data_IF_671238005191
#
_entry.id   IF_671238005191
#
_cell.length_a   1.000
_cell.length_b   1.000
_cell.length_c   1.000
_cell.angle_alpha   90.00
_cell.angle_beta   90.00
_cell.angle_gamma   90.00
#
_symmetry.space_group_name_H-M   'P 1'
#
loop_
_entity.id
_entity.type
_entity.pdbx_description
1 polymer ?
#
# COMPACT_ATOMS: atom_id res chain seq x y z
N UNK A 1 -10.50 22.11 29.26
CA UNK A 1 -11.19 21.54 30.05
C UNK A 1 -12.30 20.92 28.39
N UNK A 2 -11.86 19.61 27.68
CA UNK A 2 -13.35 19.15 26.90
C UNK A 2 -14.27 18.62 27.41
N UNK A 3 -15.37 19.49 27.11
CA UNK A 3 -16.77 18.72 27.81
C UNK A 3 -17.20 18.17 27.14
N UNK A 4 -17.41 17.10 27.94
CA UNK A 4 -18.05 15.35 27.62
C UNK A 4 -18.94 15.38 26.98
N UNK A 5 -19.22 15.30 25.74
CA UNK A 5 -20.44 15.57 24.96
C UNK A 5 -21.27 13.94 25.77
N UNK A 6 -22.79 14.35 25.93
CA UNK A 6 -23.68 13.53 26.41
C UNK A 6 -23.98 12.52 25.50
N UNK A 7 -24.09 11.08 26.09
CA UNK A 7 -23.74 9.72 25.28
C UNK A 7 -25.09 9.68 24.67
N UNK A 8 -26.17 10.26 24.92
CA UNK A 8 -27.36 10.05 23.93
C UNK A 8 -27.12 11.04 22.61
N UNK A 9 -26.96 12.28 22.96
CA UNK A 9 -26.32 13.10 21.69
C UNK A 9 -25.61 13.02 21.19
N UNK A 10 -24.33 12.09 21.14
CA UNK A 10 -23.11 11.13 20.49
C UNK A 10 -24.14 10.24 19.72
N UNK A 11 -25.15 9.29 20.10
CA UNK A 11 -26.11 8.09 19.48
C UNK A 11 -26.87 9.09 18.44
N UNK A 12 -27.35 10.13 18.93
CA UNK A 12 -28.17 10.54 17.56
C UNK A 12 -27.64 11.35 16.67
N UNK A 13 -26.22 11.96 17.01
CA UNK A 13 -25.61 12.65 15.55
C UNK A 13 -24.82 11.34 14.91
N UNK A 14 -24.26 10.39 15.37
CA UNK A 14 -24.03 8.90 15.07
C UNK A 14 -25.29 8.38 14.50
N UNK A 15 -26.12 7.95 14.53
CA UNK A 15 -27.53 8.13 14.02
C UNK A 15 -28.08 8.73 12.76
N UNK A 16 -28.08 10.20 12.69
CA UNK A 16 -28.25 10.72 11.86
C UNK A 16 -27.14 10.80 10.68
N UNK A 17 -26.16 11.14 11.21
CA UNK A 17 -24.79 10.44 10.30
C UNK A 17 -25.08 9.61 9.58
N UNK A 18 -25.07 8.37 10.30
CA UNK A 18 -25.37 7.04 9.26
C UNK A 18 -26.43 6.89 8.45
N UNK A 19 -27.26 7.60 8.68
CA UNK A 19 -28.99 7.38 8.01
C UNK A 19 -28.64 8.98 6.38
N UNK A 20 -28.03 9.31 6.86
CA UNK A 20 -27.53 10.58 6.14
C UNK A 20 -26.92 9.65 4.89
N UNK A 21 -25.80 9.15 5.39
CA UNK A 21 -24.98 8.48 4.48
C UNK A 21 -25.47 7.60 3.50
N UNK A 22 -26.53 6.61 4.80
CA UNK A 22 -27.34 5.82 3.59
C UNK A 22 -28.32 6.14 2.56
N UNK A 23 -29.06 7.51 2.91
CA UNK A 23 -29.48 8.07 2.15
C UNK A 23 -29.07 8.41 1.04
N UNK A 24 -27.98 9.37 1.52
CA UNK A 24 -26.82 9.68 0.40
C UNK A 24 -26.35 8.53 -0.97
N UNK A 25 -25.75 7.41 -0.24
CA UNK A 25 -26.02 6.07 -1.19
C UNK A 25 -26.89 5.52 -1.89
N UNK A 26 -28.15 5.65 -1.44
CA UNK A 26 -29.39 5.42 -2.04
C UNK A 26 -29.42 5.80 -2.93
N UNK A 27 -29.40 7.33 -2.79
CA UNK A 27 -29.76 8.32 -4.08
C UNK A 27 -28.87 8.02 -5.52
N UNK A 28 -27.08 7.90 -4.88
CA UNK A 28 -26.38 7.51 -5.75
C UNK A 28 -27.05 6.21 -6.77
N UNK A 29 -27.14 5.56 -6.02
CA UNK A 29 -27.69 4.11 -6.51
C UNK A 29 -28.71 4.22 -7.55
N UNK A 30 -29.50 5.00 -7.18
CA UNK A 30 -31.20 4.90 -7.72
C UNK A 30 -30.64 6.46 -9.54
N UNK A 31 -29.62 7.08 -9.11
CA UNK A 31 -28.99 7.91 -10.25
C UNK A 31 -28.46 6.81 -10.95
N UNK A 32 -27.18 5.82 -10.46
CA UNK A 32 -27.05 5.02 -11.55
C UNK A 32 -27.61 4.11 -12.04
N UNK A 33 -28.93 3.59 -12.21
CA UNK A 33 -29.70 2.85 -12.84
C UNK A 33 -30.36 3.40 -13.85
N UNK A 34 -30.51 4.85 -13.52
CA UNK A 34 -31.14 5.71 -14.58
C UNK A 34 -30.52 6.37 -15.52
N UNK A 35 -29.02 6.38 -15.11
CA UNK A 35 -27.63 6.41 -16.20
C UNK A 35 -27.92 5.10 -17.52
N UNK A 36 -27.44 3.74 -16.42
CA UNK A 36 -27.41 2.36 -16.56
C UNK A 36 -29.00 2.50 -18.42
N UNK A 37 -30.06 3.03 -17.86
CA UNK A 37 -30.87 3.23 -18.80
C UNK A 37 -30.75 4.06 -19.80
N UNK A 38 -30.13 4.72 -19.71
CA UNK A 38 -29.90 6.14 -20.86
C UNK A 38 -28.76 4.90 -21.98
N UNK A 39 -28.68 5.92 -22.96
CA UNK A 39 -27.91 5.41 -24.03
C UNK A 39 -25.87 5.31 -23.59
N UNK A 40 -25.75 5.62 -22.57
CA UNK A 40 -24.54 5.18 -22.34
C UNK A 40 -24.04 3.77 -22.20
N UNK A 41 -24.99 2.84 -21.97
CA UNK A 41 -24.44 1.27 -22.02
C UNK A 41 -24.19 1.22 -23.93
N UNK A 42 -24.33 2.03 -24.39
CA UNK A 42 -24.12 2.38 -26.02
C UNK A 42 -22.57 2.61 -26.14
N UNK A 43 -22.65 3.39 -25.75
CA UNK A 43 -21.00 4.39 -25.69
C UNK A 43 -19.77 3.49 -24.85
N UNK A 44 -20.02 2.30 -24.38
CA UNK A 44 -19.15 1.44 -23.98
C UNK A 44 -18.77 1.85 -22.60
N UNK A 45 -19.41 2.50 -21.53
CA UNK A 45 -18.74 3.29 -20.17
C UNK A 45 -19.08 2.23 -19.09
N UNK A 46 -19.84 1.25 -19.47
CA UNK A 46 -20.34 0.14 -18.19
C UNK A 46 -19.93 -1.19 -18.92
N UNK A 47 -19.53 -1.65 -18.10
CA UNK A 47 -18.53 -3.10 -17.96
C UNK A 47 -19.74 -4.49 -17.16
N UNK A 48 -20.16 -5.21 -17.49
CA UNK A 48 -20.66 -6.03 -17.11
C UNK A 48 -19.78 -6.95 -16.10
N UNK A 49 -20.61 -6.89 -14.64
CA UNK A 49 -19.94 -6.94 -13.10
C UNK A 49 -19.22 -8.34 -12.87
N UNK A 50 -18.62 -8.45 -12.26
CA UNK A 50 -17.72 -9.83 -11.86
C UNK A 50 -18.70 -10.50 -11.54
N UNK A 51 -19.72 -10.32 -10.58
CA UNK A 51 -21.21 -11.15 -10.56
C UNK A 51 -22.40 -10.66 -10.85
N UNK A 52 -23.38 -11.53 -11.07
CA UNK A 52 -24.52 -11.22 -12.43
C UNK A 52 -25.60 -10.42 -11.37
N UNK A 53 -25.31 -10.47 -10.44
CA UNK A 53 -25.85 -9.92 -9.00
C UNK A 53 -25.78 -8.53 -8.73
N UNK A 54 -24.49 -7.85 -9.19
CA UNK A 54 -24.14 -6.78 -8.81
C UNK A 54 -24.41 -5.95 -9.77
N UNK A 55 -24.64 -4.54 -9.84
CA UNK A 55 -24.85 -3.34 -10.90
C UNK A 55 -23.72 -3.59 -12.04
N UNK A 56 -23.93 -2.98 -12.64
CA UNK A 56 -22.94 -3.05 -14.39
C UNK A 56 -22.18 -2.25 -13.91
N UNK A 57 -20.62 -2.43 -13.69
CA UNK A 57 -19.57 -1.75 -13.59
C UNK A 57 -19.23 -0.34 -14.47
N UNK A 58 -19.04 0.90 -13.43
CA UNK A 58 -18.79 1.87 -14.07
C UNK A 58 -17.08 1.92 -14.48
N UNK A 59 -16.85 1.92 -15.61
CA UNK A 59 -15.54 1.96 -16.51
C UNK A 59 -15.08 3.12 -16.82
N UNK A 60 -15.94 4.39 -17.05
CA UNK A 60 -15.96 5.88 -17.27
C UNK A 60 -14.21 6.35 -16.79
N UNK A 61 -14.36 6.08 -15.09
CA UNK A 61 -13.05 6.71 -14.75
C UNK A 61 -12.33 5.65 -14.23
N UNK A 62 -11.36 6.09 -15.20
CA UNK A 62 -9.60 5.76 -15.39
C UNK A 62 -9.00 4.98 -14.05
N UNK A 63 -9.17 6.11 -13.45
CA UNK A 63 -8.37 5.84 -12.16
C UNK A 63 -9.10 4.98 -11.03
N UNK A 64 -9.99 5.32 -11.24
CA UNK A 64 -10.62 4.00 -10.72
C UNK A 64 -10.63 2.33 -10.93
N UNK A 65 -11.09 2.79 -12.38
CA UNK A 65 -10.47 1.43 -12.93
C UNK A 65 -9.37 0.72 -12.77
N UNK A 66 -7.89 1.32 -12.89
CA UNK A 66 -6.33 1.16 -13.04
C UNK A 66 -6.16 0.57 -11.48
N UNK A 67 -7.08 1.71 -9.86
CA UNK A 67 -6.62 0.84 -8.81
C UNK A 67 -7.52 0.11 -8.27
N UNK A 68 -8.84 -0.27 -8.51
CA UNK A 68 -9.55 -1.26 -8.35
C UNK A 68 -9.16 -2.52 -9.02
N UNK A 69 -8.37 -2.83 -10.31
CA UNK A 69 -8.45 -3.94 -10.69
C UNK A 69 -6.56 -4.19 -10.08
N UNK A 70 -6.00 -3.22 -9.90
CA UNK A 70 -4.79 -3.40 -8.89
C UNK A 70 -4.66 -4.16 -7.80
N UNK A 71 -6.14 -3.57 -6.77
CA UNK A 71 -6.22 -3.74 -5.82
C UNK A 71 -6.59 -5.34 -5.61
N UNK A 72 -8.03 -5.84 -6.87
CA UNK A 72 -7.79 -6.98 -6.81
C UNK A 72 -6.73 -8.17 -7.02
N UNK A 73 -5.82 -7.77 -8.13
CA UNK A 73 -4.56 -8.29 -8.55
C UNK A 73 -3.90 -9.03 -7.08
N UNK A 74 -3.38 -7.33 -6.00
CA UNK A 74 -3.11 -7.61 -4.70
C UNK A 74 -3.43 -8.48 -3.89
N UNK A 75 -5.37 -8.61 -4.16
CA UNK A 75 -5.84 -9.27 -2.88
C UNK A 75 -5.20 -10.53 -2.83
N UNK A 76 -5.13 -11.58 -3.49
CA UNK A 76 -4.55 -13.25 -3.06
C UNK A 76 -3.39 -12.66 -2.48
N UNK A 77 -2.38 -11.95 -2.57
CA UNK A 77 -0.90 -11.45 -1.96
C UNK A 77 -0.91 -10.86 -0.68
N UNK A 78 -2.10 -9.86 -0.81
CA UNK A 78 -1.89 -9.15 0.66
C UNK A 78 -2.67 -10.51 1.98
N UNK A 79 -3.85 -11.61 1.34
CA UNK A 79 -4.05 -12.47 2.15
C UNK A 79 -3.12 -13.30 2.40
N UNK A 80 -2.36 -13.51 1.58
CA UNK A 80 -0.90 -14.77 1.71
C UNK A 80 0.08 -13.92 2.53
N UNK A 81 0.27 -12.90 2.56
CA UNK A 81 1.24 -11.66 3.92
C UNK A 81 0.44 -11.87 4.86
N UNK A 82 -0.61 -11.95 5.08
CA UNK A 82 -1.61 -11.58 6.76
C UNK A 82 -1.19 -12.82 7.33
N UNK A 83 -1.52 -14.18 6.24
CA UNK A 83 -1.47 -15.28 6.88
C UNK A 83 -0.10 -16.23 7.17
N UNK A 84 0.79 -15.90 5.97
CA UNK A 84 1.97 -15.89 6.32
C UNK A 84 3.03 -15.65 7.06
N UNK A 85 2.89 -13.99 7.15
CA UNK A 85 3.99 -13.59 8.20
C UNK A 85 3.22 -13.14 9.53
N UNK A 86 1.90 -13.80 9.91
CA UNK A 86 1.23 -14.48 11.07
C UNK A 86 1.51 -15.42 12.01
N UNK A 87 1.99 -16.45 10.95
CA UNK A 87 2.38 -18.08 10.84
C UNK A 87 4.43 -17.97 11.89
N UNK A 88 4.75 -17.25 10.76
CA UNK A 88 6.37 -16.63 10.73
C UNK A 88 6.47 -16.07 12.22
N UNK A 89 5.64 -14.93 12.41
CA UNK A 89 5.92 -14.35 13.68
C UNK A 89 5.78 -15.14 14.92
N UNK A 90 4.50 -16.23 14.82
CA UNK A 90 4.40 -17.01 15.76
C UNK A 90 5.54 -18.43 16.21
N UNK A 91 6.81 -18.66 14.96
CA UNK A 91 7.23 -19.53 15.09
C UNK A 91 8.90 -18.62 15.35
N UNK A 92 9.17 -17.83 14.41
CA UNK A 92 10.78 -16.78 14.72
C UNK A 92 10.12 -15.91 14.07
N UNK A 93 9.94 -14.34 15.16
CA UNK A 93 9.73 -13.25 14.71
C UNK A 93 11.03 -12.05 14.22
N UNK A 94 12.20 -13.02 13.94
CA UNK A 94 13.54 -12.36 13.64
C UNK A 94 12.96 -12.36 12.19
N UNK A 95 12.30 -13.45 11.24
CA UNK A 95 12.43 -13.66 9.91
C UNK A 95 11.36 -12.89 9.42
N UNK A 96 10.36 -12.37 10.34
CA UNK A 96 9.53 -11.78 9.49
C UNK A 96 10.15 -10.34 8.55
N UNK A 97 11.24 -10.07 8.14
CA UNK A 97 12.03 -9.28 6.86
C UNK A 97 11.79 -9.56 6.29
N UNK A 98 12.29 -10.65 6.37
CA UNK A 98 12.72 -11.45 5.04
C UNK A 98 11.23 -12.06 4.47
N UNK A 99 10.25 -12.66 5.56
CA UNK A 99 8.79 -13.19 5.14
C UNK A 99 7.87 -11.48 4.24
N UNK A 100 8.16 -10.35 4.55
CA UNK A 100 7.87 -9.65 4.06
C UNK A 100 8.33 -9.20 2.46
N UNK A 101 9.71 -9.12 2.15
CA UNK A 101 10.35 -8.89 1.33
C UNK A 101 9.88 -10.19 0.25
N UNK A 102 10.15 -11.38 0.63
CA UNK A 102 9.71 -12.68 -0.20
C UNK A 102 8.23 -12.74 -0.87
N UNK A 103 7.29 -12.49 -0.13
CA UNK A 103 5.84 -12.05 -0.60
C UNK A 103 5.85 -10.83 -1.72
N UNK A 104 5.94 -9.64 -0.96
CA UNK A 104 6.21 -8.43 -2.16
C UNK A 104 6.93 -8.50 -3.36
N UNK A 105 8.50 -9.28 -3.30
CA UNK A 105 8.90 -9.39 -4.47
C UNK A 105 8.77 -10.51 -5.51
N UNK A 106 7.54 -11.80 -4.58
CA UNK A 106 6.94 -12.80 -5.31
C UNK A 106 5.52 -11.76 -6.20
N UNK A 107 4.79 -10.85 -5.81
CA UNK A 107 3.50 -10.38 -5.95
C UNK A 107 4.12 -9.46 -7.30
N UNK A 108 5.79 -8.59 -7.09
CA UNK A 108 5.99 -7.55 -7.84
C UNK A 108 6.45 -8.57 -9.25
N UNK A 109 6.92 -9.64 -9.19
CA UNK A 109 7.51 -10.50 -10.49
C UNK A 109 6.09 -11.16 -11.31
N UNK A 110 5.26 -11.31 -10.73
CA UNK A 110 3.42 -12.00 -11.00
C UNK A 110 2.78 -10.35 -11.41
N UNK A 111 2.79 -9.27 -11.38
CA UNK A 111 2.29 -8.64 -11.31
C UNK A 111 2.96 -7.61 -12.70
N UNK A 112 4.04 -7.03 -12.17
CA UNK A 112 4.77 -6.27 -13.36
C UNK A 112 5.70 -6.78 -13.94
N UNK A 113 6.24 -6.36 -14.98
CA UNK A 113 7.55 -6.81 -15.94
C UNK A 113 9.18 -6.97 -14.50
N UNK A 114 9.19 -7.87 -14.86
CA UNK A 114 10.59 -8.66 -14.00
C UNK A 114 12.24 -7.71 -14.28
N UNK A 115 11.78 -6.62 -14.82
CA UNK A 115 12.87 -5.75 -15.18
C UNK A 115 12.57 -4.79 -14.06
N UNK A 116 11.09 -4.46 -13.67
CA UNK A 116 10.90 -3.50 -12.67
C UNK A 116 11.54 -3.95 -11.34
N UNK A 117 11.16 -4.86 -10.81
CA UNK A 117 11.30 -5.38 -9.95
C UNK A 117 13.18 -5.51 -9.52
N UNK A 118 14.02 -5.77 -10.42
CA UNK A 118 15.08 -5.78 -10.54
C UNK A 118 15.84 -4.44 -10.74
N UNK A 119 14.95 -3.33 -10.77
CA UNK A 119 15.24 -1.79 -10.54
C UNK A 119 14.97 -1.24 -9.15
N UNK A 120 13.90 -1.89 -8.61
CA UNK A 120 13.62 -1.61 -7.32
C UNK A 120 15.08 -2.32 -6.56
N UNK A 121 15.55 -3.41 -6.41
CA UNK A 121 16.85 -4.25 -5.77
C UNK A 121 17.74 -3.57 -5.96
N UNK A 122 18.17 -2.71 -7.31
CA UNK A 122 18.92 -1.73 -7.69
C UNK A 122 19.44 -0.43 -7.34
N UNK A 123 18.27 0.06 -6.72
CA UNK A 123 17.41 1.28 -5.77
C UNK A 123 17.79 0.78 -4.52
N UNK A 124 17.74 -0.34 -3.86
CA UNK A 124 17.68 -1.16 -2.53
C UNK A 124 19.20 -1.29 -2.61
N UNK A 125 20.22 -1.72 -3.15
CA UNK A 125 21.54 -1.10 -3.04
C UNK A 125 22.16 -0.26 -2.84
N UNK A 126 21.62 0.51 -4.01
CA UNK A 126 22.11 1.76 -3.92
C UNK A 126 22.14 2.75 -2.46
N UNK A 127 20.74 2.77 -1.67
CA UNK A 127 20.51 2.95 -0.69
C UNK A 127 21.79 2.31 0.54
N UNK A 128 21.19 0.94 0.66
CA UNK A 128 21.98 0.06 1.22
C UNK A 128 24.15 0.49 1.28
N UNK A 129 24.42 1.08 0.60
CA UNK A 129 25.63 1.56 -0.22
C UNK A 129 25.50 2.76 0.51
N UNK A 130 24.69 3.70 0.60
CA UNK A 130 24.65 5.27 0.97
C UNK A 130 24.85 4.79 2.45
N UNK A 131 24.55 3.57 3.61
CA UNK A 131 24.24 3.42 4.45
C UNK A 131 25.59 2.76 5.27
N UNK A 132 25.95 2.09 4.41
CA UNK A 132 27.46 2.03 4.33
C UNK A 132 28.51 2.56 4.95
N UNK A 133 28.53 3.40 3.65
CA UNK A 133 29.79 4.89 3.51
C UNK A 133 29.04 6.03 4.99
N UNK A 134 27.49 6.05 5.60
CA UNK A 134 27.29 6.95 6.19
C UNK A 134 27.02 8.14 6.05
N UNK A 135 26.98 8.53 4.89
CA UNK A 135 26.81 9.71 4.05
C UNK A 135 25.34 10.41 3.91
N UNK A 136 24.88 11.47 4.70
CA UNK A 136 24.08 11.66 4.09
C UNK A 136 23.53 12.59 3.06
N UNK A 137 25.01 13.37 2.81
CA UNK A 137 25.00 13.55 1.51
C UNK A 137 24.57 12.81 0.44
N UNK A 138 25.68 11.75 0.25
CA UNK A 138 24.72 10.82 -0.91
C UNK A 138 23.55 10.19 -0.82
N UNK A 139 22.91 10.06 0.71
CA UNK A 139 21.15 9.64 0.16
C UNK A 139 20.54 10.74 -0.24
N UNK A 140 20.94 12.02 0.02
CA UNK A 140 20.31 13.11 -1.04
C UNK A 140 20.12 12.76 -2.30
N UNK A 141 21.84 12.92 -2.57
CA UNK A 141 21.97 13.04 -3.87
C UNK A 141 21.81 11.73 -4.84
N UNK A 142 21.06 10.56 -4.51
CA UNK A 142 20.31 9.36 -4.67
C UNK A 142 19.31 9.61 -4.97
N UNK A 143 18.55 10.45 -3.58
CA UNK A 143 17.06 10.96 -3.30
C UNK A 143 16.57 11.55 -4.29
N UNK A 144 17.30 12.43 -4.92
CA UNK A 144 16.94 13.37 -5.78
C UNK A 144 17.25 13.51 -7.02
N UNK A 145 18.48 12.43 -7.47
CA UNK A 145 18.92 11.54 -8.57
C UNK A 145 17.64 10.26 -9.34
N UNK A 146 17.47 9.86 -8.72
CA UNK A 146 16.61 8.75 -8.33
C UNK A 146 15.23 9.03 -9.23
N UNK A 147 14.76 10.14 -8.04
CA UNK A 147 13.60 11.20 -8.24
C UNK A 147 12.96 11.98 -9.93
N UNK A 148 14.62 12.24 -9.65
CA UNK A 148 14.32 13.08 -11.55
C UNK A 148 14.37 12.00 -12.48
N UNK A 149 15.29 11.06 -12.08
CA UNK A 149 15.26 9.69 -12.84
C UNK A 149 13.60 9.09 -13.35
N UNK A 150 12.82 9.32 -12.01
CA UNK A 150 11.44 8.07 -12.03
C UNK A 150 10.47 9.40 -12.46
N UNK A 151 10.96 10.78 -12.84
CA UNK A 151 9.96 11.48 -13.35
C UNK A 151 10.20 11.92 -15.13
N UNK A 152 11.71 12.10 -15.28
CA UNK A 152 11.58 12.20 -16.71
C UNK A 152 12.49 11.20 -17.84
N UNK A 153 12.91 9.79 -17.13
CA UNK A 153 13.25 9.15 -17.74
C UNK A 153 12.54 7.72 -17.81
N UNK A 154 12.33 7.64 -16.80
CA UNK A 154 10.48 6.37 -16.87
C UNK A 154 10.23 6.01 -17.55
N UNK A 155 9.18 7.49 -18.32
CA UNK A 155 8.48 7.08 -19.18
C UNK A 155 8.66 6.62 -20.71
N UNK A 156 9.92 6.85 -20.89
CA UNK A 156 10.58 6.52 -22.52
C UNK A 156 11.49 5.17 -21.81
N UNK A 157 11.50 4.66 -21.07
CA UNK A 157 11.99 3.53 -20.25
C UNK A 157 11.60 2.48 -20.71
N UNK A 158 10.28 2.98 -19.26
CA UNK A 158 8.89 1.64 -19.40
C UNK A 158 8.19 1.83 -21.04
N UNK A 159 8.66 2.46 -21.72
CA UNK A 159 8.00 2.09 -22.72
C UNK A 159 8.31 1.02 -23.84
N UNK A 160 9.89 0.83 -23.49
CA UNK A 160 10.46 0.12 -24.37
C UNK A 160 10.24 -1.32 -24.04
N UNK A 161 9.77 -1.67 -22.60
CA UNK A 161 9.47 -3.43 -22.56
C UNK A 161 8.03 -3.43 -21.92
N UNK A 162 7.36 -2.46 -21.91
CA UNK A 162 5.77 -2.12 -21.24
C UNK A 162 4.85 -1.42 -22.71
N UNK A 163 3.70 -2.00 -23.37
CA UNK A 163 3.09 -1.01 -24.15
C UNK A 163 2.35 -0.85 -23.34
N UNK A 164 1.60 -1.07 -22.44
CA UNK A 164 0.18 -0.87 -21.65
C UNK A 164 0.56 0.33 -20.83
N UNK A 165 -0.26 1.60 -20.87
CA UNK A 165 -0.45 2.69 -20.09
C UNK A 165 -0.42 2.54 -18.95
N UNK A 166 -0.94 1.87 -18.37
CA UNK A 166 -1.64 1.33 -16.73
C UNK A 166 -0.30 0.80 -16.44
N UNK A 167 0.60 -0.41 -16.45
CA UNK A 167 1.32 -0.66 -16.05
C UNK A 167 2.81 0.52 -15.78
N UNK A 168 3.11 1.13 -16.75
CA UNK A 168 4.04 2.06 -16.73
C UNK A 168 3.57 3.22 -15.89
N UNK A 169 2.40 3.66 -15.33
CA UNK A 169 2.15 4.38 -14.36
C UNK A 169 2.14 3.70 -13.14
N UNK A 170 1.73 2.65 -12.80
CA UNK A 170 1.76 2.00 -11.56
C UNK A 170 3.20 1.60 -11.25
N UNK A 171 4.32 1.20 -12.49
CA UNK A 171 5.48 1.20 -11.78
C UNK A 171 6.04 2.25 -11.35
N UNK A 172 5.80 3.59 -12.16
CA UNK A 172 6.36 5.12 -11.60
C UNK A 172 5.82 5.13 -10.03
N UNK A 173 5.06 5.15 -9.73
CA UNK A 173 4.07 5.26 -8.79
C UNK A 173 4.69 3.82 -7.58
N UNK A 174 5.18 2.87 -7.82
CA UNK A 174 5.92 1.71 -7.25
C UNK A 174 6.91 2.04 -6.78
N UNK A 175 7.82 2.96 -7.59
CA UNK A 175 8.91 3.75 -7.73
C UNK A 175 9.07 4.47 -6.70
N UNK A 176 8.48 5.61 -6.91
CA UNK A 176 8.26 6.41 -5.83
C UNK A 176 7.81 6.23 -4.29
N UNK A 177 6.95 5.28 -3.74
CA UNK A 177 6.41 4.88 -2.59
C UNK A 177 7.73 3.92 -2.36
N UNK A 178 8.81 3.40 -2.94
CA UNK A 178 9.55 2.57 -2.51
C UNK A 178 11.21 3.33 -2.50
N UNK A 179 11.38 4.49 -3.15
CA UNK A 179 12.27 5.09 -3.00
C UNK A 179 11.73 6.28 -1.63
N UNK A 180 10.64 6.61 -1.43
CA UNK A 180 10.45 7.59 -0.10
C UNK A 180 10.33 6.72 1.47
N UNK A 181 10.41 5.02 1.06
CA UNK A 181 10.42 4.55 2.44
C UNK A 181 12.15 4.22 2.38
N UNK A 182 13.13 4.12 1.52
CA UNK A 182 14.29 4.20 1.28
C UNK A 182 14.92 4.72 2.06
N UNK A 183 14.66 6.57 1.37
CA UNK A 183 14.99 7.98 2.10
C UNK A 183 14.65 7.94 3.30
N UNK A 184 13.50 7.30 3.62
CA UNK A 184 13.19 7.45 5.24
C UNK A 184 14.07 6.68 6.55
N UNK A 185 13.92 5.41 5.99
CA UNK A 185 14.88 4.62 6.58
C UNK A 185 16.41 5.04 6.55
N UNK A 186 17.16 5.28 5.29
CA UNK A 186 18.42 5.70 5.45
C UNK A 186 18.64 6.70 6.47
N UNK A 187 17.82 8.26 6.54
CA UNK A 187 18.19 8.77 6.82
C UNK A 187 18.13 8.97 8.60
N UNK A 188 17.31 7.93 8.94
CA UNK A 188 17.16 7.72 10.21
C UNK A 188 18.11 6.68 10.80
N UNK A 189 18.86 5.68 10.15
CA UNK A 189 19.51 4.56 10.68
C UNK A 189 21.04 4.92 10.66
N UNK A 190 21.71 5.99 9.42
CA UNK A 190 23.01 6.45 9.32
C UNK A 190 23.44 6.07 10.25
N UNK A 191 22.90 7.16 11.62
CA UNK A 191 23.57 7.52 12.94
C UNK A 191 23.79 6.91 13.33
N UNK A 192 22.73 5.50 13.30
CA UNK A 192 22.69 4.29 14.85
C UNK A 192 24.09 3.33 14.30
N UNK A 193 24.66 3.01 15.86
CA UNK A 193 25.89 1.86 15.91
C UNK A 193 24.98 0.46 15.70
N UNK A 194 24.43 0.03 15.03
CA UNK A 194 23.62 -1.09 14.98
C UNK A 194 24.37 -1.92 14.14
N UNK A 195 24.48 -3.45 13.80
CA UNK A 195 25.14 -4.51 13.22
C UNK A 195 24.44 -3.94 11.70
N UNK A 196 25.22 -4.40 10.67
CA UNK A 196 24.92 -4.36 9.69
C UNK A 196 24.14 -4.69 8.96
N UNK A 197 24.11 -6.44 9.16
CA UNK A 197 23.01 -7.30 8.97
C UNK A 197 21.47 -7.26 9.08
N UNK A 198 21.35 -6.53 10.99
CA UNK A 198 20.26 -6.15 11.92
C UNK A 198 19.61 -4.60 10.59
N UNK A 199 19.97 -3.84 9.89
CA UNK A 199 19.63 -2.80 9.31
C UNK A 199 19.57 -2.89 7.80
N UNK A 200 19.85 -4.02 7.37
CA UNK A 200 19.73 -4.95 6.19
C UNK A 200 18.24 -5.73 6.27
N UNK A 201 18.10 -6.23 7.52
CA UNK A 201 16.81 -6.92 7.47
C UNK A 201 15.70 -5.66 7.68
N UNK A 202 15.88 -5.09 8.23
CA UNK A 202 14.62 -3.95 9.12
C UNK A 202 14.49 -3.43 7.43
N UNK A 203 15.83 -2.83 6.53
CA UNK A 203 15.12 -2.56 5.50
C UNK A 203 14.35 -3.14 4.72
N UNK A 204 15.04 -4.25 4.31
CA UNK A 204 13.96 -5.16 3.44
C UNK A 204 12.62 -5.72 3.81
N UNK A 205 12.60 -5.42 5.13
CA UNK A 205 11.06 -5.51 6.20
C UNK A 205 10.65 -4.52 6.02
N UNK A 206 11.07 -3.32 6.00
CA UNK A 206 10.27 -1.84 5.51
C UNK A 206 10.13 -1.31 4.37
N UNK A 207 11.05 -1.89 2.76
CA UNK A 207 10.84 -0.67 2.18
C UNK A 207 9.80 -2.29 1.37
N UNK A 208 9.78 -3.37 1.69
CA UNK A 208 8.69 -4.39 0.68
C UNK A 208 7.54 -4.86 1.81
N UNK A 209 7.42 -3.93 2.30
CA UNK A 209 6.01 -4.07 3.55
C UNK A 209 4.66 -3.92 2.29
N UNK A 210 4.34 -5.02 2.04
CA UNK A 210 3.11 -5.65 1.24
C UNK A 210 2.03 -4.63 1.29
N UNK A 211 1.49 -4.52 2.46
CA UNK A 211 0.20 -3.73 2.79
C UNK A 211 0.38 -2.34 2.54
N UNK A 212 1.16 -1.35 2.30
CA UNK A 212 1.84 -0.34 1.91
C UNK A 212 2.48 -0.06 1.14
N UNK A 213 3.01 -1.00 0.11
CA UNK A 213 4.07 -1.20 -0.39
C UNK A 213 3.56 -0.22 -1.90
N UNK A 214 2.30 0.03 -2.24
CA UNK A 214 2.08 0.15 -3.71
C UNK A 214 0.33 1.22 -3.14
N UNK A 215 -0.27 1.33 -2.05
CA UNK A 215 -0.97 1.82 -1.95
C UNK A 215 -1.05 2.05 -0.25
N UNK A 216 -1.86 3.24 0.27
CA UNK A 216 -2.01 3.43 1.67
C UNK A 216 -1.03 4.33 2.31
N UNK A 217 -1.42 4.96 3.33
CA UNK A 217 -0.72 5.75 4.13
C UNK A 217 1.01 5.52 4.16
N UNK A 218 1.71 6.57 3.76
CA UNK A 218 3.17 6.26 4.24
C UNK A 218 3.56 6.42 6.31
N UNK A 219 3.61 5.09 6.53
CA UNK A 219 4.25 4.99 7.94
C UNK A 219 5.63 5.36 8.17
N UNK A 220 6.04 6.16 8.89
CA UNK A 220 7.42 6.27 8.74
C UNK A 220 7.98 5.41 9.34
N UNK A 221 9.68 5.47 9.60
CA UNK A 221 10.37 3.73 10.14
C UNK A 221 10.12 4.18 11.31
N UNK A 222 10.15 5.30 12.01
CA UNK A 222 10.27 4.97 13.31
C UNK A 222 8.81 4.77 13.89
N UNK A 223 8.11 4.87 13.31
CA UNK A 223 6.47 4.18 13.78
C UNK A 223 6.68 2.58 13.82
N UNK A 224 6.95 2.59 12.52
CA UNK A 224 7.55 0.86 11.92
C UNK A 224 8.08 0.14 12.57
N UNK A 225 9.08 0.07 12.86
CA UNK A 225 10.25 -0.66 13.69
C UNK A 225 9.60 -0.62 14.97
N UNK A 226 8.66 -0.32 15.62
CA UNK A 226 8.26 -0.91 17.00
C UNK A 226 7.23 -1.97 17.03
N UNK A 227 6.80 -2.27 15.44
CA UNK A 227 5.28 -3.48 15.07
C UNK A 227 6.60 -4.65 14.47
N UNK A 228 7.34 -4.59 13.57
CA UNK A 228 8.49 -5.45 12.75
C UNK A 228 8.37 -6.57 13.41
N UNK A 229 8.94 -6.44 14.53
CA UNK A 229 10.36 -7.83 15.50
C UNK A 229 8.80 -7.82 16.62
N UNK A 230 7.11 -7.64 16.89
CA UNK A 230 6.56 -7.77 17.79
C UNK A 230 6.62 -8.98 17.69
N UNK A 231 6.38 -9.64 19.24
CA UNK A 231 5.85 -11.20 19.00
C UNK A 231 4.14 -11.28 18.46
N UNK A 232 4.07 -12.60 18.30
CA UNK A 232 2.89 -13.40 18.14
C UNK A 232 1.81 -12.96 19.37
N UNK A 233 1.01 -12.51 19.59
CA UNK A 233 -0.27 -12.21 20.69
C UNK A 233 -1.25 -12.57 19.83
N UNK A 234 -2.32 -13.68 20.67
CA UNK A 234 -3.49 -14.61 20.27
C UNK A 234 -4.35 -13.69 20.15
N UNK A 235 -5.29 -13.79 19.29
CA UNK A 235 -6.62 -13.29 18.91
C UNK A 235 -7.50 -13.65 20.18
N UNK A 236 -7.61 -12.56 21.39
CA UNK A 236 -8.68 -13.06 22.55
C UNK A 236 -9.50 -11.96 22.66
N UNK A 237 -11.20 -12.54 22.88
CA UNK A 237 -12.09 -11.99 22.55
C UNK A 237 -12.25 -10.35 23.50
N UNK A 238 -11.56 -10.18 24.29
CA UNK A 238 -10.74 -8.91 24.97
C UNK A 238 -9.60 -7.97 23.66
N UNK A 239 -9.07 -8.27 23.41
CA UNK A 239 -8.06 -8.18 21.93
C UNK A 239 -9.57 -7.60 21.44
N UNK A 240 -10.37 -8.44 20.62
CA UNK A 240 -10.99 -8.42 19.30
C UNK A 240 -12.00 -6.64 19.81
N UNK A 241 -12.57 -7.22 21.05
CA UNK A 241 -13.26 -5.82 21.37
C UNK A 241 -12.56 -4.19 22.15
N UNK A 242 -10.57 -4.55 22.16
CA UNK A 242 -10.25 -3.48 22.06
C UNK A 242 -10.17 -2.96 20.85
N UNK A 243 -9.64 -4.01 19.72
CA UNK A 243 -9.53 -3.30 18.55
C UNK A 243 -10.78 -3.11 17.76
N UNK A 244 -12.05 -3.21 17.86
CA UNK A 244 -13.22 -2.89 17.81
C UNK A 244 -13.40 -1.07 18.09
N UNK A 245 -13.30 -1.50 19.85
CA UNK A 245 -13.38 -0.14 19.87
C UNK A 245 -12.17 0.85 20.08
N UNK A 246 -11.28 0.79 19.45
CA UNK A 246 -10.27 1.39 18.67
C UNK A 246 -10.58 2.12 17.49
N UNK A 247 -11.46 1.28 16.59
CA UNK A 247 -11.85 1.54 15.46
C UNK A 247 -12.70 2.99 15.46
N UNK A 248 -13.61 2.35 16.79
CA UNK A 248 -15.20 3.76 16.89
C UNK A 248 -14.48 4.47 17.46
N UNK A 249 -13.24 5.12 17.91
CA UNK A 249 -13.00 6.38 18.65
C UNK A 249 -12.00 6.92 17.65
#
# INVERSE_FOLDING_TARGET
MRASIPRYELFVYSAVWLISFIYSFYKVYEGGKLLTNLTYYENGDFDEPLLRWLPLRDVSDYDWELWTTLLLRLSPWILLHLVVCERVRYLDPVSIPICHSLITLGALIYIFPPESTFILIIMLTMFLFALLIRSKLLTWILAVGLLLFVNFFSKYIFHSYSSKYDDITLTILCFEWFLLKCIDFTLIEIRTNRSFLQKFMDLLGYAFYLPCFFLGPFVPYDNFKNGLYRPYEPWTTARLKAFIGSLLR
#
